data_IF_649636407781
#
_entry.id   IF_649636407781
#
_cell.length_a   1.000
_cell.length_b   1.000
_cell.length_c   1.000
_cell.angle_alpha   90.00
_cell.angle_beta   90.00
_cell.angle_gamma   90.00
#
_symmetry.space_group_name_H-M   'P 1'
#
loop_
_entity.id
_entity.type
_entity.pdbx_description
1 polymer ?
#
# COMPACT_ATOMS: atom_id res chain seq x y z
N UNK A 1 -18.35 16.44 -2.78
CA UNK A 1 -18.41 15.67 -4.27
C UNK A 1 -17.65 13.97 -4.45
N UNK A 2 -17.51 13.33 -5.16
CA UNK A 2 -17.21 11.65 -4.81
C UNK A 2 -15.79 11.95 -5.01
N UNK A 3 -15.20 11.87 -5.64
CA UNK A 3 -13.53 12.66 -5.07
C UNK A 3 -13.31 12.95 -3.83
N UNK A 4 -14.00 13.68 -3.45
CA UNK A 4 -13.65 14.27 -1.85
C UNK A 4 -13.47 12.97 -0.98
N UNK A 5 -15.14 12.24 -1.42
CA UNK A 5 -15.36 10.73 -0.32
C UNK A 5 -14.09 9.83 -0.86
N UNK A 6 -13.94 9.83 -1.84
CA UNK A 6 -12.87 8.67 -2.15
C UNK A 6 -11.40 8.74 -1.70
N UNK A 7 -10.97 10.06 -0.86
CA UNK A 7 -9.90 11.19 -0.64
C UNK A 7 -9.70 10.26 1.10
N UNK A 8 -10.56 10.76 1.66
CA UNK A 8 -10.97 11.06 3.10
C UNK A 8 -10.80 9.59 3.07
N UNK A 9 -11.77 8.60 2.64
CA UNK A 9 -12.15 7.18 2.42
C UNK A 9 -10.69 6.39 2.58
N UNK A 10 -9.80 6.84 1.49
CA UNK A 10 -7.95 6.03 1.25
C UNK A 10 -7.47 6.56 2.57
N UNK A 11 -7.80 7.91 2.94
CA UNK A 11 -6.81 8.28 4.41
C UNK A 11 -7.52 7.44 5.18
N UNK A 12 -8.58 7.31 5.72
CA UNK A 12 -8.86 6.50 6.71
C UNK A 12 -8.49 4.83 6.89
N UNK A 13 -8.99 4.21 5.48
CA UNK A 13 -8.01 3.13 5.25
C UNK A 13 -6.85 2.79 4.99
N UNK A 14 -5.59 3.69 4.63
CA UNK A 14 -4.53 3.47 5.38
C UNK A 14 -4.24 3.80 6.72
N UNK A 15 -4.65 5.06 7.10
CA UNK A 15 -4.35 5.16 8.84
C UNK A 15 -5.22 3.73 9.57
N UNK A 16 -6.15 2.92 9.68
CA UNK A 16 -6.65 1.60 9.84
C UNK A 16 -5.43 0.56 9.68
N UNK A 17 -4.99 0.52 8.32
CA UNK A 17 -4.18 -0.58 8.06
C UNK A 17 -2.72 -0.16 8.72
N UNK A 18 -2.62 0.93 8.65
CA UNK A 18 -0.98 0.73 9.50
C UNK A 18 -1.20 0.62 10.98
N UNK A 19 -2.16 0.69 11.62
CA UNK A 19 -2.58 0.77 12.84
C UNK A 19 -2.62 -1.15 13.61
N UNK A 20 -3.48 -1.63 12.32
CA UNK A 20 -3.73 -2.78 12.67
C UNK A 20 -1.93 -3.36 12.66
N UNK A 21 -1.48 -3.50 11.56
CA UNK A 21 -0.16 -3.69 11.08
C UNK A 21 0.75 -3.04 12.27
N UNK A 22 1.12 -2.12 12.80
CA UNK A 22 1.71 -1.92 14.43
C UNK A 22 1.47 -2.25 15.60
N UNK A 23 0.42 -2.82 15.36
CA UNK A 23 -0.58 -4.19 16.37
C UNK A 23 -0.49 -5.01 16.58
N UNK A 24 0.41 -5.70 14.90
CA UNK A 24 0.51 -7.17 15.07
C UNK A 24 -0.58 -8.26 14.37
N UNK A 25 -1.86 -7.09 13.93
CA UNK A 25 -3.10 -7.77 13.74
C UNK A 25 -3.05 -8.65 11.81
N UNK A 26 -2.24 -8.59 11.49
CA UNK A 26 -1.80 -8.76 9.93
C UNK A 26 -2.66 -9.71 9.04
N UNK A 27 -3.36 -10.64 9.47
CA UNK A 27 -5.01 -11.08 9.00
C UNK A 27 -5.36 -9.96 8.61
N UNK A 28 -6.49 -9.20 9.75
CA UNK A 28 -7.27 -8.02 9.52
C UNK A 28 -6.83 -7.27 8.84
N UNK A 29 -5.51 -6.64 8.86
CA UNK A 29 -4.59 -5.65 8.08
C UNK A 29 -4.90 -6.69 6.68
N UNK A 30 -4.52 -7.52 6.56
CA UNK A 30 -4.28 -8.38 4.65
C UNK A 30 -5.97 -8.22 4.01
N UNK A 31 -7.06 -8.43 4.79
CA UNK A 31 -8.28 -8.23 4.87
C UNK A 31 -8.66 -6.68 4.02
N UNK A 32 -8.42 -5.58 4.60
CA UNK A 32 -8.45 -4.34 4.17
C UNK A 32 -8.04 -4.12 2.92
N UNK A 33 -6.43 -4.83 2.93
CA UNK A 33 -5.45 -4.43 1.43
C UNK A 33 -6.14 -4.23 -0.17
N UNK A 34 -7.34 -5.30 -0.33
CA UNK A 34 -8.09 -5.43 -1.77
C UNK A 34 -8.55 -3.98 -1.90
N UNK A 35 -9.70 -3.49 -0.91
CA UNK A 35 -10.33 -2.26 -0.96
C UNK A 35 -9.37 -1.17 -1.34
N UNK A 36 -8.49 -0.91 -0.32
CA UNK A 36 -7.61 0.30 -0.03
C UNK A 36 -6.82 -0.08 -1.50
N UNK A 37 -6.49 -0.65 -1.92
CA UNK A 37 -6.13 -1.14 -3.30
C UNK A 37 -6.62 -0.27 -4.34
N UNK A 38 -7.75 -0.67 -4.47
CA UNK A 38 -8.76 -0.32 -5.63
C UNK A 38 -9.17 0.86 -5.34
N UNK A 39 -9.55 1.59 -3.85
CA UNK A 39 -9.44 2.72 -3.68
C UNK A 39 -8.26 3.66 -4.20
N UNK A 40 -7.11 3.52 -4.50
CA UNK A 40 -5.77 4.00 -4.82
C UNK A 40 -5.96 4.46 -6.10
N UNK A 41 -6.13 2.81 -6.86
CA UNK A 41 -6.25 3.37 -8.58
C UNK A 41 -7.30 4.21 -8.42
N UNK A 42 -8.25 4.69 -8.25
CA UNK A 42 -9.48 5.47 -8.25
C UNK A 42 -8.74 6.88 -8.18
N UNK A 43 -7.60 7.33 -7.10
CA UNK A 43 -7.38 8.35 -6.59
C UNK A 43 -7.33 9.77 -7.52
N UNK A 44 -7.49 11.14 -7.34
CA UNK A 44 -7.54 11.76 -8.22
C UNK A 44 -5.65 12.20 -8.08
N UNK A 45 -5.51 12.69 -9.45
CA UNK A 45 -3.89 13.09 -9.72
C UNK A 45 -3.43 13.45 -8.80
N UNK A 46 -3.90 14.47 -8.04
CA UNK A 46 -3.42 15.38 -7.06
C UNK A 46 -3.02 14.80 -5.38
N UNK A 47 -3.93 13.19 -5.25
CA UNK A 47 -3.49 12.56 -4.44
C UNK A 47 -2.61 11.53 -4.71
N UNK A 48 -1.52 11.58 -6.01
CA UNK A 48 -0.87 10.61 -6.12
C UNK A 48 0.45 9.90 -4.53
N UNK A 49 0.99 10.62 -3.94
CA UNK A 49 1.00 10.55 -2.33
C UNK A 49 0.42 9.71 -2.09
N UNK A 50 -0.96 9.59 -1.72
CA UNK A 50 -1.67 8.23 -0.74
C UNK A 50 -1.86 7.53 -1.66
N UNK A 51 -2.30 7.41 -3.02
CA UNK A 51 -2.18 6.16 -3.53
C UNK A 51 -0.48 5.38 -3.32
N UNK A 52 0.54 6.32 -3.46
CA UNK A 52 1.71 5.51 -3.34
C UNK A 52 1.90 4.66 -1.64
N UNK A 53 1.24 5.44 -0.96
CA UNK A 53 1.46 5.32 0.20
C UNK A 53 0.17 4.05 0.78
N UNK A 54 -0.60 3.74 0.21
CA UNK A 54 -1.60 3.28 0.90
C UNK A 54 -1.53 1.53 -0.66
N UNK A 55 -0.92 1.70 -1.66
CA UNK A 55 -0.41 0.52 -2.16
C UNK A 55 0.99 0.01 -0.90
N UNK A 56 1.87 0.95 -0.83
CA UNK A 56 3.20 0.73 0.21
C UNK A 56 2.75 -0.54 1.09
N UNK A 57 1.34 -0.11 2.07
CA UNK A 57 0.52 -0.18 2.87
C UNK A 57 0.39 -1.82 2.57
N UNK A 58 -0.13 -1.59 1.54
CA UNK A 58 -1.19 -3.50 1.04
C UNK A 58 -0.28 -3.84 0.97
N UNK A 59 0.94 -3.46 0.06
CA UNK A 59 2.45 -4.81 0.46
C UNK A 59 2.98 -4.77 1.45
N UNK A 60 3.29 -4.04 2.24
CA UNK A 60 3.86 -4.53 3.91
C UNK A 60 2.59 -5.66 4.06
N UNK A 61 1.29 -5.31 4.32
CA UNK A 61 0.32 -6.42 5.15
C UNK A 61 0.02 -7.69 4.24
N UNK A 62 0.11 -7.56 2.87
CA UNK A 62 0.29 -8.75 2.16
C UNK A 62 1.04 -9.95 2.40
N UNK A 63 2.94 -9.00 1.90
CA UNK A 63 3.96 -9.53 2.29
C UNK A 63 4.05 -10.75 3.94
N UNK A 64 3.27 -10.26 4.62
CA UNK A 64 2.80 -11.13 6.10
C UNK A 64 2.18 -12.05 6.08
N UNK A 65 1.13 -11.87 4.67
CA UNK A 65 -0.35 -12.78 4.95
C UNK A 65 -0.29 -13.93 3.71
N UNK A 66 1.37 -14.32 3.73
CA UNK A 66 0.98 -15.39 2.55
C UNK A 66 1.20 -14.95 0.95
N UNK A 67 0.19 -13.66 0.95
CA UNK A 67 -0.08 -13.49 -0.35
C UNK A 67 1.31 -12.59 -1.25
N UNK A 68 1.90 -13.43 -1.19
CA UNK A 68 3.40 -12.50 -1.85
C UNK A 68 3.31 -12.26 -2.93
N UNK A 69 2.49 -12.97 -3.83
CA UNK A 69 2.45 -12.28 -5.21
C UNK A 69 1.35 -10.82 -5.40
N UNK A 70 0.21 -10.71 -4.49
CA UNK A 70 0.11 -9.41 -4.34
C UNK A 70 0.58 -8.63 -3.82
N UNK A 71 1.38 -9.06 -2.94
CA UNK A 71 2.15 -7.58 -2.20
C UNK A 71 3.45 -6.86 -3.30
N UNK A 72 4.26 -7.84 -4.68
CA UNK A 72 4.62 -7.44 -5.13
C UNK A 72 4.23 -6.47 -6.00
N UNK A 73 2.91 -7.38 -6.52
CA UNK A 73 1.73 -6.18 -7.44
C UNK A 73 1.70 -4.73 -6.88
N UNK A 74 1.49 -4.78 -5.36
CA UNK A 74 1.00 -3.56 -4.66
C UNK A 74 2.45 -2.62 -5.03
N UNK A 75 3.47 -3.08 -4.72
CA UNK A 75 4.82 -2.36 -4.48
C UNK A 75 5.53 -1.96 -5.83
N UNK A 76 5.46 -2.58 -6.71
CA UNK A 76 5.33 -2.48 -8.24
C UNK A 76 4.56 -0.60 -8.47
N UNK A 77 2.98 -1.27 -8.23
CA UNK A 77 2.47 0.02 -8.42
C UNK A 77 2.48 1.08 -7.85
N UNK A 78 2.83 1.38 -6.70
CA UNK A 78 3.88 2.25 -5.91
C UNK A 78 4.80 2.91 -6.13
N UNK A 79 5.80 1.96 -6.46
CA UNK A 79 7.18 2.45 -7.28
C UNK A 79 7.00 2.71 -8.17
N UNK A 80 5.70 2.99 -9.07
CA UNK A 80 5.32 4.04 -10.45
C UNK A 80 5.22 5.44 -10.02
N UNK A 81 4.80 5.75 -8.59
CA UNK A 81 4.51 7.12 -8.42
C UNK A 81 6.14 8.07 -8.33
N UNK A 82 6.36 8.75 -9.27
CA UNK A 82 7.94 9.51 -9.05
C UNK A 82 8.06 10.81 -8.71
N UNK A 83 6.85 11.26 -8.58
CA UNK A 83 6.66 12.62 -7.53
C UNK A 83 6.23 12.76 -6.51
N UNK A 84 6.73 12.46 -5.26
CA UNK A 84 6.27 12.76 -4.33
C UNK A 84 7.69 13.16 -2.73
N UNK A 85 7.53 14.35 -2.47
CA UNK A 85 8.34 14.64 -1.86
C UNK A 85 9.09 13.68 -0.46
N UNK A 86 8.27 12.86 -0.28
CA UNK A 86 9.06 12.31 1.27
C UNK A 86 9.30 11.15 -0.01
N UNK A 87 10.94 10.48 0.76
CA UNK A 87 11.50 9.43 -0.48
C UNK A 87 11.03 7.95 0.34
N UNK A 88 9.71 7.61 -0.10
CA UNK A 88 9.10 6.35 0.04
C UNK A 88 9.55 5.48 -0.96
N UNK A 89 10.48 5.76 -1.63
CA UNK A 89 11.06 4.76 -3.12
C UNK A 89 12.13 3.95 -2.28
N UNK A 90 12.86 4.07 -1.52
CA UNK A 90 13.89 3.80 -0.71
C UNK A 90 13.34 2.29 -0.41
N UNK A 91 11.83 2.75 0.53
CA UNK A 91 11.28 1.80 1.32
C UNK A 91 10.49 0.81 0.78
N UNK A 92 9.74 0.97 -0.39
CA UNK A 92 9.50 0.52 -1.36
C UNK A 92 10.70 -0.72 -2.01
N UNK A 93 11.47 -0.34 -2.68
CA UNK A 93 12.35 -1.02 -2.97
C UNK A 93 13.06 -2.07 -2.10
N UNK A 94 13.33 -1.45 -1.12
CA UNK A 94 13.57 -2.67 0.12
C UNK A 94 13.05 -3.79 0.39
N UNK A 95 11.65 -3.64 0.34
CA UNK A 95 10.81 -4.51 0.55
C UNK A 95 10.32 -5.60 -0.86
N UNK A 96 10.68 -4.76 -1.96
CA UNK A 96 10.36 -5.57 -3.32
C UNK A 96 12.01 -6.73 -3.49
N UNK A 97 13.31 -6.23 -2.70
CA UNK A 97 14.66 -6.75 -2.82
C UNK A 97 13.95 -7.92 -1.65
N UNK A 98 13.80 -8.35 -0.72
CA UNK A 98 13.43 -9.16 0.41
C UNK A 98 12.24 -9.69 -0.39
N UNK A 99 11.06 -9.40 -0.99
CA UNK A 99 10.38 -10.58 -1.66
C UNK A 99 10.38 -11.34 -2.97
N UNK A 100 11.34 -10.39 -4.02
CA UNK A 100 12.41 -11.12 -4.99
C UNK A 100 13.41 -11.61 -4.72
N UNK A 101 13.69 -11.72 -3.72
CA UNK A 101 15.01 -12.41 -3.27
C UNK A 101 14.46 -14.20 -3.42
N UNK A 102 15.29 -15.09 -4.06
CA UNK A 102 15.15 -16.37 -4.40
C UNK A 102 15.30 -17.22 -2.61
N UNK A 103 14.23 -18.02 -2.56
CA UNK A 103 13.98 -18.64 -1.10
C UNK A 103 15.55 -19.10 -1.04
N UNK A 104 16.01 -19.05 0.48
CA UNK A 104 17.43 -19.57 0.64
C UNK A 104 16.87 -21.16 1.13
#
# INVERSE_FOLDING_TARGET
>A
GEEGESVERASAEVLRCVVLFYLGDAERAAGLAPGLAACCAGLPRWCAYLAAHGLYWCGRVLALSARRADAVSCLRQAKAYRRYPFDIRGKICRVLEELEAPAK
#
